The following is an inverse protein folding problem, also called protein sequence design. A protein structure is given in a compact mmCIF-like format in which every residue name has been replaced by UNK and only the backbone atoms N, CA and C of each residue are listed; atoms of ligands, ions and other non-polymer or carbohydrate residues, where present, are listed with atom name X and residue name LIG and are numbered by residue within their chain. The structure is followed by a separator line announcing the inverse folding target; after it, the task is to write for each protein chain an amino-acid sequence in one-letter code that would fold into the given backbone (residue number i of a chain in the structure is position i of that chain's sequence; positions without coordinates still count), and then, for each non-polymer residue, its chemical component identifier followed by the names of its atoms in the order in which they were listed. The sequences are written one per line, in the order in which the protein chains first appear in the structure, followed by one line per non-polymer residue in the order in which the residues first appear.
data_IF_782815987096
#
_entry.id   IF_782815987096
#
_cell.length_a   1.000
_cell.length_b   1.000
_cell.length_c   1.000
_cell.angle_alpha   90.00
_cell.angle_beta   90.00
_cell.angle_gamma   90.00
#
_symmetry.space_group_name_H-M   'P 1'
#
loop_
_entity.id
_entity.type
_entity.pdbx_description
1 polymer ?
#
# COMPACT_ATOMS: atom_id res chain seq x y z
N UNK A 1 12.45 -2.04 -17.73
CA UNK A 1 12.61 -3.12 -17.11
C UNK A 1 12.54 -4.55 -17.62
N UNK A 2 11.71 -5.26 -17.89
CA UNK A 2 11.35 -6.73 -17.57
C UNK A 2 12.34 -6.66 -19.17
N UNK A 3 11.80 -6.58 -20.18
CA UNK A 3 12.61 -6.17 -21.40
C UNK A 3 14.20 -6.30 -21.37
N UNK A 4 14.74 -5.12 -20.35
CA UNK A 4 16.34 -5.73 -19.89
C UNK A 4 16.89 -6.60 -19.28
N UNK A 5 15.78 -7.28 -18.79
CA UNK A 5 16.19 -7.95 -17.91
C UNK A 5 16.40 -9.57 -18.55
N UNK A 6 15.73 -9.94 -19.85
CA UNK A 6 15.49 -10.65 -20.69
C UNK A 6 16.31 -10.63 -21.89
N UNK A 7 16.68 -9.48 -22.14
CA UNK A 7 17.81 -9.24 -23.40
C UNK A 7 19.18 -9.93 -22.33
N UNK A 8 19.52 -9.64 -20.87
CA UNK A 8 20.54 -10.11 -20.11
C UNK A 8 20.41 -11.37 -19.72
N UNK A 9 19.24 -12.09 -20.12
CA UNK A 9 19.54 -13.50 -19.42
C UNK A 9 19.39 -13.90 -18.84
N UNK A 10 18.69 -13.17 -17.79
CA UNK A 10 18.38 -13.17 -16.07
C UNK A 10 16.62 -13.77 -16.09
N UNK A 11 16.83 -15.22 -16.01
CA UNK A 11 15.86 -15.79 -15.57
C UNK A 11 14.98 -15.07 -14.26
N UNK A 12 13.47 -15.13 -14.42
CA UNK A 12 12.48 -14.28 -13.71
C UNK A 12 11.14 -15.77 -13.47
N UNK A 13 11.82 -16.11 -11.82
CA UNK A 13 10.66 -17.38 -11.75
C UNK A 13 9.85 -17.10 -10.79
N UNK A 14 9.59 -15.89 -9.95
CA UNK A 14 8.41 -15.38 -9.46
C UNK A 14 8.02 -13.67 -9.45
N UNK A 15 7.05 -13.35 -9.99
CA UNK A 15 6.78 -12.08 -10.00
C UNK A 15 5.94 -11.47 -8.33
N UNK A 16 5.91 -10.09 -8.22
CA UNK A 16 4.86 -10.11 -6.87
C UNK A 16 5.05 -8.46 -7.38
N UNK A 17 3.69 -7.95 -6.78
CA UNK A 17 4.00 -6.28 -7.29
C UNK A 17 2.59 -5.56 -6.35
N UNK A 18 2.58 -4.30 -6.31
CA UNK A 18 1.58 -3.76 -5.41
C UNK A 18 1.56 -2.41 -6.42
N UNK A 19 -0.27 -1.91 -7.07
CA UNK A 19 -0.11 -0.79 -7.18
C UNK A 19 0.17 -0.94 -9.13
N UNK A 20 0.91 -0.38 -9.79
CA UNK A 20 0.85 -0.44 -10.87
C UNK A 20 2.05 -1.80 -10.96
N UNK A 21 2.39 -1.97 -9.96
CA UNK A 21 3.29 -3.03 -10.14
C UNK A 21 2.99 -4.36 -10.08
N UNK A 22 1.62 -4.40 -9.56
CA UNK A 22 0.69 -5.28 -9.25
C UNK A 22 0.51 -5.96 -10.76
N UNK A 23 -0.01 -4.44 -11.29
CA UNK A 23 -0.83 -4.62 -13.28
C UNK A 23 0.34 -5.51 -13.44
N UNK A 24 1.46 -4.53 -14.01
CA UNK A 24 2.70 -5.29 -14.86
C UNK A 24 3.15 -6.27 -14.29
N UNK A 25 2.93 -6.58 -13.61
CA UNK A 25 3.60 -7.71 -12.80
C UNK A 25 2.64 -9.10 -13.23
N UNK A 26 1.31 -9.08 -13.08
CA UNK A 26 0.39 -9.64 -13.27
C UNK A 26 0.34 -9.73 -15.08
N UNK A 27 0.45 -9.02 -15.73
CA UNK A 27 0.28 -9.15 -17.15
C UNK A 27 1.64 -9.81 -17.70
N UNK A 28 3.56 -10.06 -16.92
CA UNK A 28 4.01 -10.92 -17.27
C UNK A 28 3.92 -12.15 -16.80
N UNK A 29 3.26 -12.29 -15.57
CA UNK A 29 2.91 -13.40 -15.40
C UNK A 29 1.95 -14.50 -15.87
N UNK A 30 1.21 -13.89 -16.89
CA UNK A 30 0.52 -14.16 -17.39
C UNK A 30 0.71 -14.37 -18.83
N UNK A 31 1.49 -13.70 -19.57
CA UNK A 31 2.26 -12.88 -21.00
C UNK A 31 3.44 -13.31 -20.71
N UNK A 32 4.22 -14.75 -21.06
CA UNK A 32 5.48 -14.78 -21.62
C UNK A 32 6.75 -13.93 -22.05
N UNK A 33 5.11 -13.12 -23.17
CA UNK A 33 6.09 -12.36 -24.31
C UNK A 33 6.08 -11.08 -24.05
N UNK A 34 7.32 -10.53 -23.76
CA UNK A 34 7.61 -8.74 -23.37
C UNK A 34 6.76 -8.22 -24.54
N UNK A 35 6.67 -8.49 -25.90
CA UNK A 35 5.92 -7.95 -27.53
C UNK A 35 4.35 -7.67 -26.71
N UNK A 36 3.42 -8.48 -26.21
CA UNK A 36 2.30 -8.69 -25.99
C UNK A 36 1.67 -8.52 -24.92
N UNK A 37 3.05 -8.06 -23.34
CA UNK A 37 2.94 -7.79 -22.30
C UNK A 37 2.80 -5.96 -22.80
N UNK A 38 3.81 -5.57 -23.51
CA UNK A 38 4.18 -4.09 -24.04
C UNK A 38 2.94 -3.60 -24.62
N UNK A 39 1.85 -4.40 -25.42
CA UNK A 39 0.82 -4.29 -26.27
C UNK A 39 -0.48 -4.27 -25.20
N UNK A 40 -0.39 -5.38 -24.38
CA UNK A 40 -1.56 -4.63 -23.44
C UNK A 40 -1.60 -3.77 -22.47
N UNK A 41 0.06 -3.42 -21.98
CA UNK A 41 -0.55 -2.59 -21.45
C UNK A 41 -0.08 -1.53 -22.35
N UNK A 42 0.05 -0.78 -23.24
CA UNK A 42 -0.16 0.36 -23.80
C UNK A 42 -1.71 0.84 -24.28
N UNK A 43 -2.19 -0.51 -24.71
CA UNK A 43 -3.66 0.04 -24.77
C UNK A 43 -4.25 0.03 -23.26
N UNK A 44 -4.02 -0.42 -22.57
CA UNK A 44 -4.48 0.02 -20.96
C UNK A 44 -4.73 1.29 -20.83
N UNK A 45 -3.15 1.95 -20.81
CA UNK A 45 -3.00 3.24 -20.66
C UNK A 45 -3.65 4.24 -21.45
N UNK A 46 -3.61 3.83 -22.99
CA UNK A 46 -4.38 4.59 -23.82
C UNK A 46 -5.91 5.29 -23.09
N UNK A 47 -6.15 3.34 -22.90
CA UNK A 47 -7.70 3.65 -21.90
C UNK A 47 -8.23 4.31 -20.92
N UNK A 48 -7.13 4.82 -19.86
CA UNK A 48 -6.88 5.36 -19.18
C UNK A 48 -6.61 6.73 -19.63
N UNK A 49 -6.23 6.89 -20.47
CA UNK A 49 -6.15 8.25 -21.05
C UNK A 49 -6.96 9.15 -21.28
N UNK A 50 -8.25 8.41 -21.64
CA UNK A 50 -9.69 8.66 -22.39
C UNK A 50 -10.82 9.32 -21.18
N UNK A 51 -10.17 10.84 -20.72
CA UNK A 51 -10.75 11.53 -19.90
C UNK A 51 -12.15 11.15 -19.43
N UNK A 52 -13.16 11.19 -20.71
CA UNK A 52 -14.49 11.18 -20.85
C UNK A 52 -15.40 9.84 -20.22
N UNK A 53 -14.36 8.78 -20.14
CA UNK A 53 -14.81 8.06 -19.53
C UNK A 53 -14.71 7.47 -18.48
N UNK A 54 -13.66 8.19 -17.72
CA UNK A 54 -13.32 8.54 -16.60
C UNK A 54 -14.47 9.52 -15.60
N UNK A 55 -14.48 10.62 -16.24
CA UNK A 55 -15.99 11.53 -15.66
C UNK A 55 -16.95 10.76 -15.93
N UNK A 56 -17.67 10.46 -16.82
CA UNK A 56 -19.13 9.93 -16.73
C UNK A 56 -18.71 8.55 -15.92
N UNK A 57 -17.92 8.35 -14.92
CA UNK A 57 -17.72 7.03 -13.91
C UNK A 57 -17.78 8.14 -12.76
N UNK A 58 -17.51 9.80 -12.76
CA UNK A 58 -18.14 10.09 -10.96
C UNK A 58 -19.38 10.16 -10.39
N UNK A 59 -18.99 9.83 -9.18
CA UNK A 59 -19.66 9.51 -8.01
C UNK A 59 -20.17 10.55 -7.30
N UNK A 60 -21.44 10.58 -6.70
CA UNK A 60 -21.39 11.37 -5.82
C UNK A 60 -20.24 10.96 -4.48
N UNK A 61 -19.64 12.13 -3.75
CA UNK A 61 -18.33 11.85 -3.24
C UNK A 61 -18.58 12.08 -1.89
N UNK A 62 -19.50 10.43 -1.36
CA UNK A 62 -19.42 10.34 0.01
C UNK A 62 -18.10 8.97 0.28
N UNK A 63 -18.10 8.50 -0.62
CA UNK A 63 -16.59 7.94 -0.32
C UNK A 63 -15.05 7.42 -0.97
N UNK A 64 -15.76 8.06 -2.69
CA UNK A 64 -14.85 8.48 -3.45
C UNK A 64 -15.25 9.27 -4.36
N UNK A 65 -14.34 9.75 -5.12
CA UNK A 65 -14.78 10.26 -7.15
C UNK A 65 -14.95 9.54 -7.84
N UNK A 66 -15.09 8.42 -8.11
CA UNK A 66 -15.23 7.68 -8.92
C UNK A 66 -15.93 6.30 -8.29
N UNK A 67 -16.78 5.63 -9.67
CA UNK A 67 -17.36 4.45 -8.74
C UNK A 67 -16.58 3.36 -9.09
N UNK A 68 -16.12 3.46 -10.18
CA UNK A 68 -14.65 2.17 -9.98
C UNK A 68 -15.46 1.32 -11.29
N UNK A 69 -16.47 1.42 -11.78
CA UNK A 69 -16.90 0.76 -12.83
C UNK A 69 -16.02 0.46 -13.89
N UNK A 70 -15.88 1.78 -14.68
CA UNK A 70 -15.02 1.80 -15.77
C UNK A 70 -13.76 1.25 -15.52
N UNK A 71 -13.32 1.73 -14.59
CA UNK A 71 -11.81 1.30 -14.05
C UNK A 71 -11.76 -0.43 -13.84
N UNK A 72 -13.07 -0.79 -13.45
CA UNK A 72 -13.03 -2.30 -13.33
C UNK A 72 -13.31 -3.00 -14.45
N UNK A 73 -13.96 -2.17 -15.57
CA UNK A 73 -13.97 -3.21 -16.65
C UNK A 73 -12.93 -3.09 -17.92
N UNK A 74 -12.05 -1.91 -17.89
CA UNK A 74 -10.78 -1.99 -18.30
C UNK A 74 -9.54 -3.09 -17.57
N UNK A 75 -9.50 -3.20 -16.49
CA UNK A 75 -8.91 -4.53 -15.32
C UNK A 75 -9.33 -5.51 -16.18
N UNK A 76 -10.49 -5.60 -15.98
CA UNK A 76 -11.31 -6.92 -16.04
C UNK A 76 -11.10 -7.38 -17.95
N UNK A 77 -11.22 -6.46 -19.01
CA UNK A 77 -10.74 -7.04 -20.18
C UNK A 77 -9.34 -6.92 -20.38
N UNK A 78 -8.71 -6.54 -19.54
CA UNK A 78 -6.85 -6.96 -19.91
C UNK A 78 -6.67 -8.16 -19.31
N UNK A 79 -7.10 -8.83 -18.32
CA UNK A 79 -7.33 -10.04 -17.66
C UNK A 79 -7.91 -11.34 -18.15
N UNK A 80 -9.51 -10.87 -18.43
CA UNK A 80 -10.16 -11.52 -17.99
C UNK A 80 -10.72 -12.07 -17.28
N UNK A 81 -11.49 -13.60 -17.08
CA UNK A 81 -11.70 -13.79 -16.21
C UNK A 81 -10.96 -15.12 -15.77
N UNK A 82 -9.67 -14.62 -15.52
CA UNK A 82 -8.15 -15.19 -15.03
C UNK A 82 -8.41 -15.43 -13.42
N UNK A 83 -7.46 -16.58 -12.95
CA UNK A 83 -7.24 -16.70 -11.58
C UNK A 83 -5.82 -16.63 -11.44
N UNK A 84 -5.01 -16.29 -10.17
CA UNK A 84 -4.08 -16.14 -9.56
C UNK A 84 -2.92 -17.30 -9.96
N UNK A 85 -3.62 -18.34 -9.99
CA UNK A 85 -3.20 -19.56 -9.29
C UNK A 85 -3.20 -20.49 -10.42
N UNK A 86 -3.98 -19.42 -12.24
CA UNK A 86 -3.78 -20.41 -13.47
C UNK A 86 -2.55 -19.50 -14.11
N UNK A 87 -1.65 -18.33 -13.58
CA UNK A 87 -0.72 -18.30 -14.22
C UNK A 87 0.14 -19.01 -14.49
N UNK A 88 1.16 -18.23 -15.52
CA UNK A 88 2.43 -19.03 -16.28
C UNK A 88 3.43 -19.10 -15.06
N UNK A 89 3.56 -17.28 -14.49
CA UNK A 89 4.75 -17.50 -13.12
C UNK A 89 3.80 -17.57 -11.88
N UNK A 90 4.25 -17.92 -10.96
CA UNK A 90 4.17 -17.75 -9.60
C UNK A 90 4.17 -16.46 -9.69
N UNK A 91 2.59 -15.87 -9.01
CA UNK A 91 2.76 -14.48 -8.82
C UNK A 91 1.92 -14.26 -7.85
N UNK A 92 2.13 -13.31 -6.81
CA UNK A 92 1.41 -12.26 -5.64
C UNK A 92 1.42 -10.91 -5.95
N UNK A 93 0.05 -10.74 -5.13
CA UNK A 93 0.08 -8.86 -5.03
C UNK A 93 -0.48 -9.04 -3.67
N UNK A 94 -0.07 -7.46 -3.13
CA UNK A 94 -0.34 -7.03 -2.21
C UNK A 94 -1.45 -6.28 -2.23
N UNK A 95 -2.84 -6.62 -0.74
CA UNK A 95 -3.18 -5.05 -0.42
C UNK A 95 -3.60 -4.72 0.97
N UNK A 96 -4.17 -3.37 1.00
CA UNK A 96 -4.33 -3.07 2.30
C UNK A 96 -5.70 -3.51 3.02
N UNK A 97 -6.06 -4.52 3.94
CA UNK A 97 -7.19 -4.54 4.34
C UNK A 97 -7.85 -3.57 5.28
N UNK A 98 -8.63 -2.57 5.28
CA UNK A 98 -9.70 -1.63 5.64
C UNK A 98 -10.43 -1.88 6.79
N UNK A 99 -10.76 -3.73 7.17
CA UNK A 99 -11.97 -4.04 7.63
C UNK A 99 -11.33 -4.40 8.95
N UNK A 100 -9.80 -5.43 8.35
CA UNK A 100 -9.12 -5.55 10.10
C UNK A 100 -7.87 -4.73 9.82
N UNK A 101 -7.52 -3.75 9.27
CA UNK A 101 -6.18 -2.96 9.19
C UNK A 101 -4.86 -3.48 9.17
N UNK A 102 -4.88 -4.63 8.39
CA UNK A 102 -3.90 -5.21 7.78
C UNK A 102 -3.68 -5.40 6.47
N UNK A 103 -2.03 -5.83 6.37
CA UNK A 103 -1.73 -6.22 4.74
C UNK A 103 -2.17 -7.65 4.35
N UNK A 104 -2.74 -7.74 3.24
CA UNK A 104 -3.15 -8.99 2.64
C UNK A 104 -2.69 -9.42 1.63
N UNK A 105 -1.95 -10.49 1.52
CA UNK A 105 -1.00 -11.07 0.52
C UNK A 105 -2.33 -12.15 -0.40
N UNK A 106 -2.09 -11.93 -1.74
CA UNK A 106 -3.14 -12.91 -2.78
C UNK A 106 -2.49 -13.37 -3.42
N UNK A 107 -2.32 -14.69 -3.36
CA UNK A 107 -1.84 -16.24 -4.25
C UNK A 107 -2.46 -16.59 -4.77
N UNK A 108 -3.73 -16.59 -4.85
CA UNK A 108 -5.24 -16.92 -5.23
C UNK A 108 -6.06 -16.34 -5.57
N UNK A 109 -7.51 -16.89 -6.52
CA UNK A 109 -8.45 -15.97 -6.86
C UNK A 109 -8.52 -15.12 -7.74
N UNK A 110 -9.30 -14.22 -7.75
CA UNK A 110 -9.65 -13.62 -9.23
C UNK A 110 -8.48 -12.21 -9.65
N UNK A 111 -7.63 -12.89 -10.11
CA UNK A 111 -6.87 -11.86 -11.00
C UNK A 111 -6.68 -10.48 -10.88
N UNK A 112 -8.33 -10.37 -11.78
CA UNK A 112 -8.59 -8.86 -12.20
C UNK A 112 -9.09 -8.09 -10.81
N UNK A 113 -10.02 -8.73 -9.61
CA UNK A 113 -10.13 -8.15 -8.70
C UNK A 113 -9.01 -7.51 -7.64
N UNK A 114 -8.29 -8.65 -7.39
CA UNK A 114 -7.26 -8.10 -6.35
C UNK A 114 -6.08 -6.85 -7.35
N UNK A 115 -6.04 -7.44 -8.26
CA UNK A 115 -5.05 -5.89 -9.12
C UNK A 115 -5.59 -4.92 -9.19
N UNK A 116 -7.25 -5.07 -9.25
CA UNK A 116 -7.53 -3.56 -9.23
C UNK A 116 -8.12 -3.38 -7.99
N UNK A 117 -7.76 -4.16 -6.62
CA UNK A 117 -8.08 -3.74 -5.03
C UNK A 117 -6.42 -3.22 -4.90
N UNK A 118 -5.40 -3.93 -5.46
CA UNK A 118 -4.07 -3.23 -5.28
C UNK A 118 -3.84 -1.90 -5.65
N UNK A 119 -4.45 -1.36 -6.93
CA UNK A 119 -4.89 -0.33 -7.25
C UNK A 119 -5.81 0.41 -6.52
N UNK A 120 -6.16 0.24 -5.87
CA UNK A 120 -7.53 1.31 -5.52
C UNK A 120 -6.70 2.14 -4.41
N UNK A 121 -6.51 3.58 -4.51
CA UNK A 121 -6.41 4.26 -4.20
C UNK A 121 -7.28 5.00 -3.17
N UNK A 122 -7.45 5.77 -2.09
CA UNK A 122 -8.14 5.93 -1.07
C UNK A 122 -8.76 7.56 -1.68
N UNK A 123 -10.32 7.81 -1.55
CA UNK A 123 -10.65 9.01 -2.24
C UNK A 123 -10.64 9.25 -3.92
N UNK A 124 -10.02 8.55 -4.24
CA UNK A 124 -10.47 7.99 -5.92
C UNK A 124 -11.16 7.23 -6.25
N UNK A 125 -10.99 5.87 -5.95
CA UNK A 125 -12.10 4.53 -5.93
C UNK A 125 -12.76 4.46 -4.50
N UNK A 126 -13.82 3.66 -4.54
CA UNK A 126 -14.25 2.63 -3.44
C UNK A 126 -13.13 1.30 -3.03
N UNK A 127 -13.30 1.02 -2.03
CA UNK A 127 -12.59 0.19 -1.64
C UNK A 127 -13.49 -1.42 -2.39
N UNK A 128 -12.74 -2.45 -2.48
CA UNK A 128 -13.08 -3.12 -2.80
C UNK A 128 -13.35 -4.42 -2.09
N UNK A 129 -14.74 -4.86 -2.32
CA UNK A 129 -15.55 -5.74 -1.24
C UNK A 129 -14.79 -7.28 -1.89
N UNK A 130 -14.20 -8.10 -1.08
CA UNK A 130 -14.22 -9.10 -1.25
C UNK A 130 -15.18 -10.10 -1.22
N UNK A 131 -15.49 -10.63 -2.28
CA UNK A 131 -16.63 -11.42 -2.03
C UNK A 131 -16.68 -13.26 -1.18
N UNK A 132 -15.65 -13.50 -0.55
CA UNK A 132 -15.02 -14.84 -0.04
C UNK A 132 -15.62 -13.87 1.55
N UNK A 133 -15.00 -13.00 2.49
CA UNK A 133 -15.14 -12.89 3.34
C UNK A 133 -16.04 -11.21 4.00
N UNK A 134 -16.30 -10.74 2.85
CA UNK A 134 -16.77 -9.25 2.73
C UNK A 134 -15.88 -8.16 2.98
N UNK A 135 -14.68 -8.19 3.43
CA UNK A 135 -13.54 -7.28 3.90
C UNK A 135 -13.43 -5.95 2.52
N UNK A 136 -13.12 -5.16 3.14
CA UNK A 136 -12.53 -4.14 1.95
C UNK A 136 -11.54 -3.45 2.34
N UNK A 137 -10.89 -3.89 0.76
CA UNK A 137 -9.68 -3.64 0.06
C UNK A 137 -9.24 -2.68 -0.41
N UNK A 138 -7.78 -2.25 -0.13
CA UNK A 138 -7.50 -0.64 -1.12
C UNK A 138 -6.14 -0.89 -1.33
N UNK A 139 -5.45 -0.33 -2.17
CA UNK A 139 -4.24 -0.07 -2.36
C UNK A 139 -2.83 -0.82 -1.35
N UNK A 140 -2.26 -1.67 -1.75
CA UNK A 140 -1.34 -2.28 -0.82
C UNK A 140 -0.37 -1.41 -0.48
N UNK A 141 -0.19 -0.08 -1.05
CA UNK A 141 0.89 0.33 -0.66
C UNK A 141 0.65 1.73 0.59
N UNK A 142 -0.73 1.44 0.89
CA UNK A 142 -0.58 1.87 2.05
C UNK A 142 -0.06 0.87 3.50
N UNK A 143 0.45 -0.26 3.34
CA UNK A 143 0.74 -1.38 4.22
C UNK A 143 2.30 -1.65 3.94
N UNK A 144 2.64 -1.90 2.68
CA UNK A 144 3.93 -2.45 1.91
C UNK A 144 3.63 -2.37 0.58
N UNK A 145 4.32 -1.06 0.38
CA UNK A 145 4.59 -0.36 -1.23
C UNK A 145 5.97 -1.02 -1.97
N UNK A 146 6.86 -1.98 -1.34
CA UNK A 146 7.50 -2.82 -1.85
C UNK A 146 7.56 -3.92 -1.12
N UNK A 147 7.22 -4.96 -1.73
CA UNK A 147 6.92 -6.50 -0.87
C UNK A 147 8.36 -7.54 -1.46
N UNK A 148 9.32 -6.62 -0.95
CA UNK A 148 10.17 -7.52 -1.24
C UNK A 148 10.81 -8.96 -0.13
N UNK A 149 10.14 -8.23 1.36
CA UNK A 149 10.03 -9.73 2.42
C UNK A 149 9.30 -10.52 1.83
N UNK A 150 7.69 -10.30 1.77
CA UNK A 150 6.82 -11.09 1.00
C UNK A 150 7.45 -12.61 -0.08
N UNK A 151 7.91 -11.49 -1.19
CA UNK A 151 9.02 -12.64 -2.24
C UNK A 151 9.84 -13.12 -1.39
N UNK A 152 10.55 -12.83 -0.05
CA UNK A 152 11.28 -13.73 0.62
C UNK A 152 10.74 -14.70 1.02
N UNK A 153 9.88 -13.96 1.61
CA UNK A 153 8.66 -15.86 2.53
C UNK A 153 8.21 -16.51 1.62
N UNK A 154 8.65 -16.34 0.01
CA UNK A 154 7.82 -17.14 -0.86
C UNK A 154 8.78 -18.05 -1.32
N UNK A 155 10.25 -17.69 -0.91
CA UNK A 155 11.28 -18.76 -1.42
C UNK A 155 12.09 -18.13 -2.22
N UNK A 156 12.02 -16.68 -2.39
CA UNK A 156 12.82 -15.99 -3.19
C UNK A 156 14.49 -15.88 -2.99
N UNK A 157 15.49 -16.49 -3.53
CA UNK A 157 16.42 -16.32 -3.32
C UNK A 157 17.66 -15.11 -3.27
N UNK A 158 17.22 -14.84 -4.40
CA UNK A 158 17.46 -13.10 -5.02
C UNK A 158 16.30 -12.52 -5.85
N UNK A 159 16.46 -11.36 -5.37
CA UNK A 159 15.14 -10.06 -5.31
C UNK A 159 15.42 -9.25 -6.56
N UNK A 160 15.13 -8.47 -7.53
CA UNK A 160 15.08 -7.33 -7.93
C UNK A 160 13.77 -6.90 -7.51
N UNK A 161 14.03 -5.82 -6.53
CA UNK A 161 13.00 -4.93 -6.06
C UNK A 161 12.75 -3.50 -6.81
N UNK A 162 12.00 -3.44 -7.76
CA UNK A 162 12.04 -2.18 -8.79
C UNK A 162 10.85 -1.10 -7.75
N UNK A 163 11.46 0.00 -7.61
CA UNK A 163 10.99 1.09 -6.81
C UNK A 163 11.05 2.04 -8.22
N UNK A 164 9.53 2.42 -8.29
CA UNK A 164 9.22 3.45 -8.99
C UNK A 164 8.05 4.94 -8.21
N UNK A 165 8.13 4.66 -6.57
CA UNK A 165 7.70 5.86 -6.27
C UNK A 165 8.10 7.35 -5.80
N UNK A 166 7.25 7.97 -6.30
CA UNK A 166 7.90 9.22 -6.18
C UNK A 166 8.71 9.99 -5.05
N UNK A 167 9.63 10.70 -5.10
CA UNK A 167 10.15 11.44 -4.33
C UNK A 167 9.13 12.42 -3.31
N UNK A 168 8.82 12.60 -2.30
CA UNK A 168 8.82 14.01 -1.48
C UNK A 168 9.28 14.84 -1.79
N UNK A 169 8.97 16.16 -1.89
CA UNK A 169 9.70 17.09 -1.62
C UNK A 169 9.77 17.75 0.08
N UNK A 170 11.19 17.17 0.31
CA UNK A 170 11.93 17.36 1.68
C UNK A 170 12.15 19.05 2.03
N UNK A 171 12.66 19.75 0.99
CA UNK A 171 12.69 21.39 0.70
C UNK A 171 11.03 22.13 1.27
N UNK A 172 10.80 21.60 2.69
CA UNK A 172 9.50 23.04 3.01
C UNK A 172 9.86 24.18 3.48
N UNK A 173 8.90 24.99 3.42
CA UNK A 173 9.06 26.37 4.12
C UNK A 173 8.85 26.13 5.64
N UNK A 174 9.69 26.48 6.44
CA UNK A 174 9.35 26.29 7.80
C UNK A 174 8.97 27.66 8.23
N UNK A 175 7.50 27.46 8.09
CA UNK A 175 6.60 28.94 8.28
C UNK A 175 6.46 28.82 10.04
N UNK A 176 7.13 28.22 10.88
CA UNK A 176 6.40 28.74 12.54
C UNK A 176 5.34 27.84 12.97
N UNK A 177 4.76 28.28 13.77
CA UNK A 177 3.73 27.74 14.63
C UNK A 177 2.28 27.52 14.02
N UNK A 178 2.11 28.41 13.06
CA UNK A 178 0.92 29.11 12.36
C UNK A 178 0.69 29.50 11.12
N UNK A 179 -0.07 29.13 10.64
CA UNK A 179 0.10 29.27 9.08
C UNK A 179 -1.65 29.64 8.35
N UNK A 180 -1.68 31.15 7.96
CA UNK A 180 -3.42 31.21 7.29
C UNK A 180 -3.39 30.54 6.07
N UNK A 181 -4.42 30.29 5.16
CA UNK A 181 -4.74 29.91 3.97
C UNK A 181 -4.88 31.21 3.65
N UNK A 182 -4.93 32.32 4.20
CA UNK A 182 -5.70 33.59 3.54
C UNK A 182 -4.04 34.10 3.14
N UNK A 183 -3.05 34.21 4.29
CA UNK A 183 -1.54 34.54 3.46
C UNK A 183 -1.56 33.72 2.30
N UNK A 184 -1.39 32.54 2.32
CA UNK A 184 -1.05 31.65 1.15
C UNK A 184 -1.34 32.04 -0.06
N UNK A 185 -2.73 32.40 0.40
CA UNK A 185 -3.18 32.90 -1.47
C UNK A 185 -2.90 34.06 -1.79
N UNK A 186 -2.63 34.91 -0.91
CA UNK A 186 -2.11 36.41 -0.95
C UNK A 186 -0.75 36.12 -1.74
N UNK A 187 0.16 35.30 -1.28
CA UNK A 187 1.41 35.03 -1.19
C UNK A 187 1.32 34.70 -2.60
N UNK A 188 0.65 33.51 -3.05
CA UNK A 188 0.37 33.11 -4.61
C UNK A 188 0.51 33.88 -5.48
N UNK A 189 -0.64 35.16 -5.33
CA UNK A 189 -1.18 36.44 -5.75
C UNK A 189 -0.23 36.89 -6.28
N UNK A 190 0.69 37.57 -5.13
CA UNK A 190 1.78 38.82 -5.64
C UNK A 190 2.95 37.76 -6.03
N UNK A 191 3.04 38.69 -7.11
CA UNK A 191 4.38 38.19 -8.39
C UNK A 191 5.98 38.57 -7.34
N UNK A 192 5.70 39.46 -6.67
CA UNK A 192 7.22 40.15 -6.08
C UNK A 192 7.00 38.98 -4.44
N UNK A 193 6.32 38.10 -4.05
CA UNK A 193 6.69 37.58 -2.77
C UNK A 193 7.60 36.23 -3.17
N UNK A 194 8.46 36.21 -2.01
CA UNK A 194 8.92 34.52 -2.07
C UNK A 194 8.27 33.28 -2.31
N UNK A 195 8.37 32.04 -2.96
CA UNK A 195 7.10 31.30 -3.36
C UNK A 195 7.42 30.15 -1.71
N UNK A 196 6.00 30.22 -1.46
CA UNK A 196 6.16 29.33 0.06
C UNK A 196 5.68 28.24 -0.99
N UNK A 197 6.72 27.16 -0.20
CA UNK A 197 6.42 25.61 -0.43
C UNK A 197 6.04 25.26 1.08
N UNK A 198 4.51 24.64 0.59
CA UNK A 198 4.05 24.10 2.02
C UNK A 198 3.00 23.13 1.56
N UNK A 199 2.98 21.58 1.59
CA UNK A 199 1.97 20.96 1.20
C UNK A 199 0.99 20.93 1.28
N UNK A 200 -0.01 20.66 0.20
CA UNK A 200 -1.38 20.89 0.36
C UNK A 200 -2.46 19.32 1.01
N UNK A 201 -3.32 19.40 0.97
CA UNK A 201 -4.24 18.35 1.86
C UNK A 201 -4.32 17.37 1.47
N UNK A 202 -4.26 17.18 -0.26
CA UNK A 202 -3.86 15.89 -0.80
C UNK A 202 -2.40 15.06 -0.70
N UNK A 203 -1.57 15.93 -0.80
CA UNK A 203 0.31 15.50 -0.16
C UNK A 203 0.22 14.93 1.65
N UNK A 204 -0.72 15.82 2.08
CA UNK A 204 -0.05 15.41 3.70
C UNK A 204 -1.13 14.48 3.65
N UNK A 205 -2.17 13.90 3.42
CA UNK A 205 -3.02 12.73 3.36
C UNK A 205 -2.38 11.61 2.39
N UNK A 206 -1.94 11.50 1.36
CA UNK A 206 -0.83 10.54 1.11
C UNK A 206 0.53 10.03 2.14
N UNK A 207 1.31 11.49 2.53
CA UNK A 207 2.48 11.12 3.41
C UNK A 207 2.20 10.50 4.55
N UNK A 208 1.04 10.61 5.47
CA UNK A 208 0.00 9.79 6.38
C UNK A 208 -0.05 9.14 5.69
N UNK A 209 -0.63 8.51 4.32
CA UNK A 209 -1.38 6.82 4.57
C UNK A 209 0.44 6.25 4.07
N UNK A 210 1.31 6.83 3.71
CA UNK A 210 2.44 6.19 3.03
C UNK A 210 3.55 6.08 4.25
N UNK A 211 3.30 6.77 5.38
CA UNK A 211 4.36 6.55 6.51
C UNK A 211 4.71 5.41 6.95
N UNK A 212 4.13 4.25 7.43
CA UNK A 212 4.29 2.69 7.48
C UNK A 212 5.25 2.22 6.51
N UNK A 213 5.26 2.59 5.34
CA UNK A 213 5.88 2.02 4.04
C UNK A 213 7.45 1.94 3.85
N UNK A 214 7.45 3.75 4.63
CA UNK A 214 9.24 4.35 4.64
C UNK A 214 9.62 3.29 5.34
N UNK A 215 9.46 2.86 6.35
CA UNK A 215 10.11 2.00 7.08
C UNK A 215 10.85 0.44 6.50
N UNK A 216 9.64 0.07 6.16
CA UNK A 216 9.74 -1.27 4.97
C UNK A 216 10.77 -1.22 3.81
N UNK A 217 10.82 0.05 3.30
CA UNK A 217 11.36 0.34 1.93
C UNK A 217 13.16 0.51 2.69
N UNK A 218 13.56 1.19 3.38
CA UNK A 218 14.85 1.33 4.37
C UNK A 218 15.28 0.21 4.23
N UNK A 219 14.91 -1.04 5.14
CA UNK A 219 14.46 -2.72 5.46
C UNK A 219 15.37 -3.10 3.96
N UNK A 220 14.34 -3.32 2.75
CA UNK A 220 14.55 -3.41 1.79
C UNK A 220 15.57 -3.21 1.18
N UNK A 221 15.87 -2.01 1.24
CA UNK A 221 17.21 -1.20 0.37
C UNK A 221 18.47 -1.49 1.46
N UNK A 222 18.92 -1.97 2.79
CA UNK A 222 19.80 -2.37 3.25
C UNK A 222 19.54 -3.94 3.43
N UNK A 223 18.54 -4.48 2.64
CA UNK A 223 19.23 -5.96 2.88
C UNK A 223 19.54 -6.86 1.55
N UNK A 224 20.64 -7.65 1.97
CA UNK A 224 21.46 -8.64 1.50
C UNK A 224 20.81 -8.97 0.07
N UNK A 225 19.47 -9.68 0.01
CA UNK A 225 18.79 -10.45 -0.40
C UNK A 225 18.05 -9.67 -1.88
N UNK A 226 18.15 -8.73 -1.72
CA UNK A 226 17.55 -7.52 -2.59
C UNK A 226 17.92 -6.22 -3.15
N UNK A 227 18.13 -6.93 -4.51
CA UNK A 227 18.73 -5.95 -5.33
C UNK A 227 18.24 -4.89 -5.60
N UNK A 228 18.12 -3.82 -5.12
CA UNK A 228 16.88 -1.88 -5.45
C UNK A 228 17.36 -1.12 -6.92
N UNK A 229 16.53 -1.79 -7.50
CA UNK A 229 17.07 -0.68 -8.26
C UNK A 229 15.82 0.56 -8.62
N UNK A 230 16.14 1.90 -8.56
CA UNK A 230 15.32 3.03 -8.95
C UNK A 230 15.37 3.59 -10.56
N UNK A 231 14.47 3.82 -11.10
CA UNK A 231 14.78 3.95 -12.79
C UNK A 231 14.29 5.50 -12.24
N UNK A 232 14.78 6.64 -13.23
CA UNK A 232 14.72 8.16 -13.06
C UNK A 232 13.34 8.29 -13.88
N UNK A 233 12.33 8.38 -12.70
CA UNK A 233 11.47 8.88 -13.37
C UNK A 233 10.49 9.78 -12.79
N UNK A 234 11.23 10.89 -11.93
CA UNK A 234 10.68 11.74 -10.64
C UNK A 234 10.12 12.88 -11.46
N UNK A 235 10.57 13.20 -12.62
CA UNK A 235 9.34 14.21 -13.65
C UNK A 235 7.76 13.60 -14.09
N UNK A 236 7.57 12.56 -14.02
CA UNK A 236 6.19 11.98 -14.60
C UNK A 236 5.43 11.84 -13.44
N UNK A 237 3.80 12.55 -13.35
CA UNK A 237 3.03 12.20 -12.43
C UNK A 237 2.46 10.95 -12.21
N UNK A 238 1.89 10.38 -11.07
CA UNK A 238 1.11 9.29 -11.27
C UNK A 238 0.16 8.68 -11.76
N UNK A 239 -0.69 10.07 -12.56
CA UNK A 239 -1.28 9.72 -13.14
C UNK A 239 -1.28 9.88 -14.54
N UNK A 240 0.03 9.95 -15.00
CA UNK A 240 0.26 10.45 -16.45
C UNK A 240 0.37 9.29 -17.46
N UNK A 241 -0.64 8.99 -17.44
CA UNK A 241 -0.99 7.52 -18.71
C UNK A 241 -0.37 7.82 -20.21
N UNK A 242 -0.30 9.01 -20.21
CA UNK A 242 -0.37 9.09 -21.70
C UNK A 242 1.06 9.25 -22.13
N UNK A 243 2.27 9.05 -21.31
CA UNK A 243 3.59 9.15 -21.70
C UNK A 243 4.09 7.47 -21.28
N UNK A 244 3.58 6.61 -21.65
CA UNK A 244 3.64 5.15 -21.48
C UNK A 244 5.23 4.75 -22.39
N UNK A 245 4.88 5.39 -23.59
CA UNK A 245 6.14 5.25 -24.38
C UNK A 245 7.49 5.49 -23.80
N UNK A 246 7.46 6.97 -23.21
CA UNK A 246 8.45 7.41 -22.95
C UNK A 246 8.83 6.88 -21.20
N UNK A 247 8.15 6.74 -20.42
CA UNK A 247 8.38 6.01 -19.33
C UNK A 247 8.88 4.59 -19.32
N UNK A 248 8.21 4.14 -20.47
CA UNK A 248 8.91 2.72 -20.56
C UNK A 248 10.34 2.57 -21.43
N UNK A 249 10.56 3.42 -22.22
CA UNK A 249 12.10 3.81 -22.80
C UNK A 249 13.03 4.44 -21.32
N UNK A 250 12.82 4.96 -20.82
CA UNK A 250 13.63 5.53 -19.46
C UNK A 250 13.79 4.58 -18.45
N UNK A 251 12.53 3.37 -18.84
CA UNK A 251 12.79 2.24 -17.73
C UNK A 251 13.20 1.38 -18.25
N UNK A 252 13.63 1.16 -19.68
CA UNK A 252 14.57 0.07 -20.54
C UNK A 252 15.93 0.53 -20.47
N UNK A 253 16.46 1.75 -20.86
CA UNK A 253 17.85 2.24 -20.78
C UNK A 253 18.30 2.19 -19.32
N UNK A 254 17.58 2.20 -18.27
CA UNK A 254 17.96 2.43 -17.01
C UNK A 254 18.42 1.20 -16.52
N UNK A 255 17.60 0.42 -17.16
CA UNK A 255 17.99 -1.67 -16.80
C UNK A 255 18.61 -1.66 -17.84
N UNK A 256 18.85 -1.23 -19.05
CA UNK A 256 20.13 -1.77 -19.67
C UNK A 256 21.67 -1.73 -19.22
N UNK A 257 21.61 -0.20 -19.01
CA UNK A 257 23.32 0.07 -18.60
C UNK A 257 23.01 -0.25 -17.06
N UNK A 258 22.28 -0.92 -16.12
CA UNK A 258 22.44 -1.23 -15.16
C UNK A 258 22.56 -2.57 -15.24
N UNK A 259 22.52 -3.59 -16.00
CA UNK A 259 22.69 -4.62 -16.17
C UNK A 259 24.12 -5.27 -16.96
N UNK A 260 24.27 -3.99 -17.77
CA UNK A 260 25.31 -3.88 -18.37
C UNK A 260 26.92 -3.54 -17.30
N UNK A 261 26.14 -2.78 -16.39
CA UNK A 261 27.51 -2.48 -15.49
C UNK A 261 27.57 -3.55 -14.73
N UNK A 262 26.76 -4.56 -14.06
CA UNK A 262 27.00 -5.56 -13.40
C UNK A 262 27.82 -6.66 -14.33
N UNK A 263 27.67 -6.46 -15.59
CA UNK A 263 27.57 -7.83 -16.44
C UNK A 263 29.78 -7.56 -16.18
N UNK A 264 29.52 -6.15 -16.79
CA UNK A 264 31.26 -5.44 -16.66
C UNK A 264 31.90 -6.04 -15.53
N UNK A 265 31.28 -5.57 -14.07
CA UNK A 265 31.97 -5.94 -12.94
C UNK A 265 31.98 -7.14 -12.33
N UNK A 266 31.75 -8.54 -13.02
CA UNK A 266 31.79 -9.30 -13.23
C UNK A 266 30.41 -10.18 -12.01
N UNK A 267 29.28 -9.49 -11.89
CA UNK A 267 28.48 -9.80 -10.76
C UNK A 267 27.44 -10.38 -10.98
N UNK A 268 27.13 -10.42 -12.49
CA UNK A 268 25.87 -11.05 -13.58
C UNK A 268 26.26 -12.52 -13.49
N UNK A 269 27.39 -13.10 -13.67
CA UNK A 269 28.07 -14.39 -13.62
C UNK A 269 27.21 -15.09 -12.47
N UNK A 270 27.22 -14.89 -11.25
CA UNK A 270 26.28 -15.07 -10.21
C UNK A 270 24.96 -15.78 -10.83
N UNK A 271 24.36 -15.26 -11.86
CA UNK A 271 22.92 -15.88 -11.82
C UNK A 271 22.79 -17.70 -12.98
N UNK A 272 24.42 -17.83 -12.50
CA UNK A 272 24.68 -19.37 -13.19
C UNK A 272 25.36 -19.90 -12.14
N UNK A 273 24.08 -20.46 -11.38
CA UNK A 273 24.09 -21.26 -10.47
C UNK A 273 25.06 -22.38 -9.97
N UNK A 274 26.16 -21.71 -8.85
CA UNK A 274 27.17 -22.72 -8.75
C UNK A 274 26.45 -23.91 -7.69
N UNK A 275 25.95 -25.21 -8.97
CA UNK A 275 25.98 -26.28 -8.19
C UNK A 275 27.03 -26.73 -7.34
N UNK A 276 27.30 -26.31 -6.47
CA UNK A 276 28.21 -26.88 -5.13
C UNK A 276 27.88 -27.12 -4.16
N UNK A 277 27.56 -28.39 -3.64
CA UNK A 277 26.74 -29.03 -2.76
C UNK A 277 27.40 -29.09 -1.10
N UNK A 278 27.79 -27.81 -0.76
CA UNK A 278 28.86 -27.07 0.31
C UNK A 278 27.54 -26.31 0.97
N UNK A 279 26.36 -25.57 0.91
CA UNK A 279 26.46 -24.54 1.66
C UNK A 279 25.27 -24.52 2.49
N UNK A 280 24.25 -25.78 1.77
CA UNK A 280 22.81 -25.94 2.23
C UNK A 280 22.84 -26.13 3.97
N UNK A 281 24.26 -26.62 4.59
CA UNK A 281 23.94 -26.61 6.03
C UNK A 281 24.19 -25.56 6.40
N UNK A 282 24.68 -24.46 6.20
CA UNK A 282 24.90 -23.25 6.60
C UNK A 282 23.84 -22.28 6.73
N UNK A 283 23.22 -22.22 6.08
CA UNK A 283 21.57 -21.77 5.72
C UNK A 283 21.04 -22.19 7.01
N UNK A 284 20.95 -23.66 7.18
CA UNK A 284 19.62 -24.21 8.33
C UNK A 284 20.15 -23.61 9.26
N UNK A 285 21.53 -23.16 9.77
CA UNK A 285 21.72 -22.98 11.23
C UNK A 285 21.74 -21.51 11.58
N UNK A 286 21.42 -20.51 10.51
CA UNK A 286 21.18 -19.14 10.20
C UNK A 286 19.41 -18.90 10.44
N UNK A 287 19.00 -19.55 9.94
CA UNK A 287 17.59 -19.83 9.66
C UNK A 287 17.00 -20.12 11.48
N UNK A 288 17.61 -20.46 12.48
CA UNK A 288 17.25 -21.21 13.47
C UNK A 288 17.25 -19.64 14.52
N UNK A 289 18.72 -18.82 13.72
CA UNK A 289 19.16 -17.95 14.72
C UNK A 289 17.94 -16.81 14.55
N UNK A 290 17.03 -16.45 13.66
CA UNK A 290 16.43 -15.29 13.34
C UNK A 290 15.00 -15.39 13.72
N UNK A 291 14.78 -16.36 14.71
CA UNK A 291 13.38 -16.76 15.13
C UNK A 291 13.11 -15.61 16.13
N UNK A 292 14.27 -14.70 16.56
CA UNK A 292 14.55 -13.60 18.15
C UNK A 292 14.10 -12.54 17.65
N UNK A 293 12.85 -11.69 16.96
CA UNK A 293 12.72 -10.45 17.25
C UNK A 293 11.35 -10.35 16.69
N UNK A 294 10.29 -10.76 17.13
CA UNK A 294 8.97 -10.51 17.70
C UNK A 294 9.07 -9.53 18.49
N UNK A 295 8.54 -8.21 18.34
CA UNK A 295 7.75 -7.28 19.26
C UNK A 295 6.92 -7.98 20.59
N UNK A 296 6.45 -6.74 21.68
CA UNK A 296 5.51 -7.53 22.43
C UNK A 296 4.08 -7.57 21.53
N UNK A 297 3.75 -6.48 20.07
CA UNK A 297 2.85 -6.37 19.59
C UNK A 297 2.27 -7.46 18.63
N UNK A 298 3.64 -7.78 18.04
CA UNK A 298 3.75 -9.18 16.92
C UNK A 298 3.24 -10.58 17.91
N UNK A 299 3.63 -10.61 18.75
CA UNK A 299 3.16 -11.52 19.68
C UNK A 299 1.81 -11.77 20.12
N UNK A 300 0.90 -10.62 20.37
CA UNK A 300 -0.03 -10.21 20.22
C UNK A 300 -1.10 -10.43 19.32
N UNK A 301 -0.68 -9.97 18.06
CA UNK A 301 -1.18 -9.99 16.64
C UNK A 301 -1.99 -11.84 16.78
N UNK A 302 -0.59 -12.78 16.73
CA UNK A 302 -0.64 -14.37 17.10
C UNK A 302 -1.66 -14.78 17.67
N UNK A 303 -1.76 -14.09 18.48
CA UNK A 303 -2.42 -15.45 20.02
C UNK A 303 -3.45 -14.73 20.07
N UNK A 304 -4.28 -13.56 19.64
CA UNK A 304 -5.50 -13.23 19.78
C UNK A 304 -6.36 -14.24 18.39
N UNK A 305 -5.40 -14.95 17.42
CA UNK A 305 -6.28 -15.43 16.25
C UNK A 305 -6.98 -16.59 16.52
N UNK A 306 -7.00 -17.28 17.82
CA UNK A 306 -7.69 -18.76 17.78
C UNK A 306 -9.52 -17.96 17.89
N UNK A 307 -9.80 -17.77 16.76
CA UNK A 307 -11.41 -17.84 16.58
C UNK A 307 -12.37 -19.01 16.84
N UNK A 308 -12.54 -19.16 17.98
CA UNK A 308 -13.68 -19.90 18.27
C UNK A 308 -15.15 -20.53 17.31
N UNK A 309 -15.10 -21.78 16.82
CA UNK A 309 -16.37 -21.64 15.92
C UNK A 309 -17.49 -21.69 16.73
N UNK A 310 -18.34 -21.48 15.79
CA UNK A 310 -20.31 -21.18 15.68
C UNK A 310 -20.31 -22.19 16.61
N UNK A 311 -21.25 -22.21 17.24
CA UNK A 311 -22.73 -23.56 17.71
C UNK A 311 -23.81 -23.44 16.96
N UNK A 312 -24.76 -23.95 16.81
CA UNK A 312 -25.70 -23.98 16.18
C UNK A 312 -26.52 -23.89 17.65
N UNK A 313 -28.11 -23.42 17.11
CA UNK A 313 -29.31 -23.28 18.45
C UNK A 313 -29.66 -24.88 18.20
N UNK A 314 -29.92 -25.71 19.11
CA UNK A 314 -30.91 -26.83 19.14
C UNK A 314 -30.91 -27.22 20.94
N UNK A 315 -32.03 -27.76 21.47
CA UNK A 315 -32.89 -27.20 22.41
C UNK A 315 -32.75 -28.47 23.38
N UNK A 316 -33.74 -27.85 24.60
CA UNK A 316 -33.92 -28.91 25.84
C UNK A 316 -33.27 -28.62 27.07
N UNK A 317 -33.73 -27.70 28.05
CA UNK A 317 -34.15 -28.12 29.91
C UNK A 317 -33.03 -28.41 30.70
N UNK A 318 -33.12 -27.93 31.77
CA UNK A 318 -33.18 -27.95 33.30
C UNK A 318 -32.98 -27.28 33.95
N UNK A 319 -33.73 -26.76 34.81
CA UNK A 319 -33.39 -25.88 36.13
C UNK A 319 -32.52 -26.37 36.77
N UNK A 320 -32.24 -25.73 38.05
CA UNK A 320 -32.82 -24.97 39.43
C UNK A 320 -31.76 -23.70 39.98
N UNK A 321 -32.19 -22.66 40.35
CA UNK A 321 -32.31 -22.02 41.64
C UNK A 321 -30.84 -21.31 42.12
N UNK A 322 -31.26 -19.93 42.00
CA UNK A 322 -30.62 -18.85 42.82
C UNK A 322 -29.08 -18.79 43.77
N UNK A 323 -28.47 -17.37 43.50
CA UNK A 323 -28.54 -16.65 44.97
C UNK A 323 -27.77 -15.24 44.25
N UNK A 324 -28.26 -14.70 44.71
CA UNK A 324 -27.54 -13.38 44.90
C UNK A 324 -26.02 -12.89 44.98
N UNK A 325 -25.39 -12.08 44.12
CA UNK A 325 -24.72 -10.37 44.65
C UNK A 325 -23.96 -9.50 43.94
N UNK A 326 -24.32 -8.28 43.52
CA UNK A 326 -23.26 -7.41 43.71
C UNK A 326 -22.94 -6.62 42.42
N UNK A 327 -23.68 -6.07 41.71
CA UNK A 327 -22.89 -4.74 41.15
C UNK A 327 -21.91 -3.53 41.96
N UNK A 328 -21.05 -2.89 41.37
CA UNK A 328 -20.75 -1.78 41.14
C UNK A 328 -19.50 -1.75 40.33
N UNK A 329 -20.35 -0.59 39.37
CA UNK A 329 -19.55 0.22 37.88
C UNK A 329 -18.83 1.41 38.86
N UNK A 330 -17.78 2.00 38.74
CA UNK A 330 -17.13 3.51 39.05
C UNK A 330 -16.20 3.69 38.33
N UNK A 331 -16.80 4.47 37.49
CA UNK A 331 -15.69 5.59 36.70
C UNK A 331 -14.95 6.70 37.33
N UNK A 332 -13.35 7.41 37.72
CA UNK A 332 -13.39 8.25 38.31
C UNK A 332 -13.87 9.65 37.98
N UNK A 333 -14.19 10.76 38.70
CA UNK A 333 -14.47 12.15 38.50
C UNK A 333 -13.18 12.88 39.72
N UNK A 334 -12.27 13.99 39.06
CA UNK A 334 -11.41 14.20 39.81
C UNK A 334 -12.39 15.85 40.56
N UNK A 335 -12.29 14.96 41.44
CA UNK A 335 -12.79 16.82 42.61
C UNK A 335 -11.84 17.78 42.83
N UNK A 336 -12.25 18.72 43.00
CA UNK A 336 -11.46 20.12 43.32
C UNK A 336 -11.80 20.26 44.47
N UNK A 337 -10.64 20.93 45.51
CA UNK A 337 -11.11 21.01 47.32
C UNK A 337 -11.15 22.54 46.97
N UNK A 338 -11.96 22.79 47.51
CA UNK A 338 -12.31 24.19 48.05
C UNK A 338 -11.05 24.75 48.96
N UNK A 339 -10.81 26.24 49.10
CA UNK A 339 -10.70 27.24 50.68
C UNK A 339 -11.42 28.49 50.33
N UNK A 340 -12.79 28.60 50.99
CA UNK A 340 -12.98 29.75 52.26
C UNK A 340 -12.85 31.12 51.84
N UNK A 341 -13.51 32.30 51.19
CA UNK A 341 -13.87 33.64 52.66
C UNK A 341 -15.53 33.84 52.54
N UNK A 342 -15.94 33.87 53.30
CA UNK A 342 -16.93 34.60 53.90
C UNK A 342 -17.79 35.95 53.65
N UNK A 343 -19.04 36.34 53.67
CA UNK A 343 -19.77 37.19 54.11
C UNK A 343 -20.58 38.34 52.99
N UNK A 344 -21.58 37.98 53.01
CA UNK A 344 -23.43 38.70 52.87
C UNK A 344 -22.98 39.83 52.29
N UNK A 345 -24.04 40.25 51.68
CA UNK A 345 -25.50 41.32 52.24
C UNK A 345 -26.29 41.76 50.85
N UNK A 346 -27.63 41.09 50.86
CA UNK A 346 -28.50 41.94 50.11
C UNK A 346 -28.28 43.03 48.71
N UNK A 347 -29.39 42.78 47.74
CA UNK A 347 -30.55 43.78 47.07
C UNK A 347 -31.18 42.82 45.85
N UNK A 348 -32.26 43.03 45.96
CA UNK A 348 -33.40 43.02 44.94
C UNK A 348 -33.56 43.54 43.76
N UNK A 349 -33.80 42.43 42.72
CA UNK A 349 -34.49 42.61 40.91
C UNK A 349 -34.99 44.42 41.14
N UNK A 350 -35.85 45.02 40.03
CA UNK A 350 -35.71 44.51 38.39
C UNK A 350 -35.30 45.20 37.29
N UNK A 351 -35.61 45.01 36.45
CA UNK A 351 -35.39 45.35 34.81
C UNK A 351 -36.63 46.75 34.49
N UNK A 352 -36.73 47.75 33.86
CA UNK A 352 -37.64 47.52 32.78
C UNK A 352 -36.84 48.09 31.06
N UNK A 353 -37.52 47.42 30.28
CA UNK A 353 -38.00 47.97 28.64
C UNK A 353 -39.43 48.99 28.93
N UNK A 354 -38.66 50.00 27.44
CA UNK A 354 -39.75 49.07 26.38
C UNK A 354 -38.58 49.19 25.32
#
# INVERSE_FOLDING_TARGET
MIKAIQESGIPIDMVGGVSIGAFMGALWAQERNVTTVTQKAREWSKKMTQWWRQILDLTYPMTSMFSGREFNQTIRATFADTYIEDLWLPYFTVTTDITSSCMRIHTHGSLWRYVRSSMSLSGYMPPLCDPHDGHLLLDGGYVNNLPADVMRSLGANHILAVDVGSVDDQDLTNYGDDLSGWWLLWKRWNPFASPVKVPNLPDIQSRLAYVSCVRQLEEVKNSDYCEYIRPPIDQYKTLQFGAFDEIREVGYRHAKAYFEGQTRAGILPLFRYNVTQGDAEQDRHKAQHSLGSYTFTDLAQMVCKVSRPYEEEDSTSSSSDEDERGGYASEPTVGVSDYSRQMSWHGTLPTPSP
#
